data_IF_777974844025
#
_entry.id   IF_777974844025
#
_cell.length_a   1.000
_cell.length_b   1.000
_cell.length_c   1.000
_cell.angle_alpha   90.00
_cell.angle_beta   90.00
_cell.angle_gamma   90.00
#
_symmetry.space_group_name_H-M   'P 1'
#
loop_
_entity.id
_entity.type
_entity.pdbx_description
1 polymer ?
2 non-polymer ?
3 non-polymer ?
4 water ?
#
# COMPACT_ATOMS: atom_id res chain seq x y z
N UNK A 2 26.51 25.73 -25.17
CA UNK A 2 25.56 26.84 -25.51
C UNK A 2 24.65 27.21 -24.35
N UNK A 3 24.12 28.43 -24.43
CA UNK A 3 23.14 28.93 -23.47
C UNK A 3 21.83 28.17 -23.60
N UNK A 4 21.48 27.81 -24.84
CA UNK A 4 20.23 27.13 -25.14
C UNK A 4 20.30 25.63 -24.87
N UNK A 5 21.42 25.00 -25.24
CA UNK A 5 21.64 23.58 -24.91
C UNK A 5 21.52 23.37 -23.41
N UNK A 6 22.10 24.30 -22.65
CA UNK A 6 21.96 24.33 -21.19
C UNK A 6 20.48 24.32 -20.73
N UNK A 7 19.62 25.09 -21.40
CA UNK A 7 18.18 25.14 -21.10
C UNK A 7 17.49 23.79 -21.27
N UNK A 8 17.84 23.09 -22.34
CA UNK A 8 17.28 21.79 -22.62
C UNK A 8 17.73 20.84 -21.50
N UNK A 9 19.02 20.85 -21.19
CA UNK A 9 19.56 19.89 -20.20
C UNK A 9 18.98 20.12 -18.80
N UNK A 10 18.89 21.39 -18.41
CA UNK A 10 18.29 21.77 -17.11
C UNK A 10 16.86 21.25 -16.94
N UNK A 11 16.05 21.44 -17.97
CA UNK A 11 14.65 20.98 -17.98
C UNK A 11 14.62 19.46 -17.79
N UNK A 12 15.45 18.75 -18.54
CA UNK A 12 15.45 17.27 -18.45
C UNK A 12 15.94 16.80 -17.07
N UNK A 13 16.97 17.47 -16.54
CA UNK A 13 17.50 17.11 -15.23
C UNK A 13 16.46 17.34 -14.12
N UNK A 14 15.75 18.46 -14.17
CA UNK A 14 14.70 18.79 -13.20
C UNK A 14 13.56 17.73 -13.27
N UNK A 15 13.24 17.32 -14.48
CA UNK A 15 12.20 16.30 -14.73
C UNK A 15 12.64 14.96 -14.12
N UNK A 16 13.86 14.55 -14.41
CA UNK A 16 14.39 13.30 -13.88
C UNK A 16 14.43 13.34 -12.35
N UNK A 17 14.93 14.44 -11.80
CA UNK A 17 15.03 14.57 -10.33
C UNK A 17 13.69 14.46 -9.60
N UNK A 18 12.62 14.91 -10.25
CA UNK A 18 11.25 14.79 -9.71
C UNK A 18 10.76 13.35 -9.76
N UNK A 19 10.92 12.72 -10.93
CA UNK A 19 10.32 11.42 -11.22
C UNK A 19 11.11 10.23 -10.66
N UNK A 20 12.44 10.25 -10.82
CA UNK A 20 13.26 9.07 -10.50
C UNK A 20 13.14 8.59 -9.04
N UNK A 21 13.12 9.51 -8.05
CA UNK A 21 12.98 9.02 -6.67
C UNK A 21 11.63 8.32 -6.39
N UNK A 22 10.59 8.75 -7.10
CA UNK A 22 9.24 8.20 -6.92
C UNK A 22 9.16 6.82 -7.53
N UNK A 23 9.81 6.64 -8.68
CA UNK A 23 9.95 5.32 -9.28
C UNK A 23 10.68 4.37 -8.29
N UNK A 24 11.83 4.81 -7.79
CA UNK A 24 12.62 4.02 -6.87
C UNK A 24 11.83 3.65 -5.62
N UNK A 25 11.13 4.62 -5.04
CA UNK A 25 10.41 4.38 -3.77
C UNK A 25 9.27 3.39 -3.98
N UNK A 26 8.59 3.46 -5.14
CA UNK A 26 7.52 2.49 -5.47
C UNK A 26 8.07 1.06 -5.64
N UNK A 27 9.18 0.92 -6.36
CA UNK A 27 9.82 -0.38 -6.54
C UNK A 27 10.13 -0.99 -5.16
N UNK A 28 10.71 -0.18 -4.28
CA UNK A 28 11.12 -0.64 -2.95
C UNK A 28 9.89 -1.06 -2.13
N UNK A 29 8.87 -0.22 -2.14
CA UNK A 29 7.65 -0.46 -1.36
C UNK A 29 6.90 -1.68 -1.86
N UNK A 30 6.83 -1.82 -3.18
CA UNK A 30 6.19 -3.00 -3.77
C UNK A 30 6.92 -4.30 -3.38
N UNK A 31 8.26 -4.28 -3.44
CA UNK A 31 9.03 -5.49 -3.09
C UNK A 31 8.78 -5.91 -1.64
N UNK A 32 8.76 -4.94 -0.74
CA UNK A 32 8.54 -5.22 0.70
C UNK A 32 7.13 -5.78 0.92
N UNK A 33 6.12 -5.14 0.30
CA UNK A 33 4.72 -5.58 0.38
C UNK A 33 4.59 -7.03 -0.10
N UNK A 34 5.19 -7.34 -1.24
CA UNK A 34 5.13 -8.68 -1.79
C UNK A 34 5.68 -9.80 -0.88
N UNK A 35 6.67 -9.50 -0.06
CA UNK A 35 7.21 -10.51 0.84
C UNK A 35 6.24 -10.88 1.95
N UNK A 36 5.24 -10.04 2.21
CA UNK A 36 4.29 -10.31 3.29
C UNK A 36 2.85 -10.40 2.90
N UNK A 37 2.55 -10.33 1.60
CA UNK A 37 1.15 -10.33 1.17
C UNK A 37 0.51 -11.70 1.46
N UNK A 38 1.32 -12.75 1.63
CA UNK A 38 0.81 -14.07 1.99
C UNK A 38 0.04 -14.10 3.31
N UNK A 39 0.21 -13.05 4.13
CA UNK A 39 -0.46 -12.93 5.45
C UNK A 39 -1.81 -12.22 5.39
N UNK A 40 -2.14 -11.59 4.26
CA UNK A 40 -3.38 -10.79 4.20
C UNK A 40 -4.67 -11.59 4.44
N UNK A 41 -4.80 -12.76 3.82
CA UNK A 41 -5.99 -13.57 4.03
C UNK A 41 -6.21 -13.86 5.50
N UNK A 42 -5.12 -14.09 6.25
CA UNK A 42 -5.23 -14.39 7.70
C UNK A 42 -5.92 -13.24 8.43
N UNK A 43 -5.46 -12.03 8.16
CA UNK A 43 -5.98 -10.85 8.84
C UNK A 43 -7.39 -10.50 8.40
N UNK A 44 -7.62 -10.55 7.08
CA UNK A 44 -8.96 -10.36 6.51
C UNK A 44 -9.98 -11.35 7.08
N UNK A 45 -9.60 -12.63 7.14
CA UNK A 45 -10.49 -13.67 7.60
C UNK A 45 -10.74 -13.59 9.10
N UNK A 46 -9.73 -13.16 9.85
CA UNK A 46 -9.88 -12.98 11.31
C UNK A 46 -10.94 -11.89 11.62
N UNK A 47 -10.87 -10.76 10.94
CA UNK A 47 -11.81 -9.68 11.15
C UNK A 47 -13.22 -10.18 10.82
N UNK A 48 -14.16 -9.90 11.72
CA UNK A 48 -15.58 -10.31 11.61
C UNK A 48 -15.83 -11.81 11.77
N UNK A 49 -14.86 -12.52 12.32
CA UNK A 49 -15.02 -13.95 12.58
C UNK A 49 -15.61 -14.15 13.99
N UNK A 50 -16.12 -15.35 14.24
CA UNK A 50 -16.65 -15.71 15.56
C UNK A 50 -15.59 -15.52 16.65
N UNK A 51 -14.37 -15.98 16.37
CA UNK A 51 -13.29 -15.91 17.35
C UNK A 51 -12.87 -14.47 17.64
N UNK A 52 -12.70 -13.66 16.59
CA UNK A 52 -12.42 -12.24 16.75
C UNK A 52 -13.43 -11.58 17.67
N UNK A 53 -14.72 -11.84 17.44
CA UNK A 53 -15.79 -11.21 18.25
C UNK A 53 -15.75 -11.71 19.70
N UNK A 54 -15.63 -13.02 19.89
CA UNK A 54 -15.51 -13.60 21.23
C UNK A 54 -14.35 -12.96 22.01
N UNK A 55 -13.18 -12.89 21.36
CA UNK A 55 -11.98 -12.28 21.97
C UNK A 55 -12.18 -10.81 22.26
N UNK A 56 -12.81 -10.09 21.34
CA UNK A 56 -13.06 -8.65 21.53
C UNK A 56 -13.94 -8.38 22.75
N UNK A 57 -14.79 -9.34 23.11
CA UNK A 57 -15.74 -9.16 24.21
C UNK A 57 -15.35 -9.80 25.53
N UNK A 58 -14.13 -10.36 25.58
CA UNK A 58 -13.52 -10.86 26.84
C UNK A 58 -13.15 -9.66 27.74
N UNK A 59 -13.12 -9.89 29.06
CA UNK A 59 -12.79 -8.84 30.04
C UNK A 59 -11.29 -8.71 30.26
N UNK A 60 -10.59 -8.16 29.27
CA UNK A 60 -9.14 -7.97 29.34
C UNK A 60 -8.76 -6.99 30.47
N UNK A 61 -7.66 -7.27 31.19
CA UNK A 61 -7.25 -6.38 32.29
C UNK A 61 -6.32 -5.28 31.80
N UNK A 62 -5.91 -5.35 30.53
CA UNK A 62 -5.21 -4.23 29.86
C UNK A 62 -6.04 -3.79 28.61
N UNK A 63 -5.67 -2.67 27.98
CA UNK A 63 -6.37 -2.21 26.78
C UNK A 63 -6.30 -3.34 25.75
N UNK A 64 -7.46 -3.73 25.19
CA UNK A 64 -7.39 -4.78 24.18
C UNK A 64 -6.51 -4.43 22.96
N UNK A 65 -5.91 -5.45 22.36
CA UNK A 65 -5.12 -5.28 21.15
C UNK A 65 -5.96 -4.58 20.09
N UNK A 66 -5.33 -3.72 19.32
CA UNK A 66 -5.99 -3.06 18.16
C UNK A 66 -6.68 -3.98 17.17
N UNK A 67 -6.12 -5.18 16.95
CA UNK A 67 -6.78 -6.13 16.04
C UNK A 67 -8.18 -6.48 16.49
N UNK A 68 -8.46 -6.35 17.80
CA UNK A 68 -9.78 -6.66 18.34
C UNK A 68 -10.78 -5.52 18.24
N UNK A 69 -10.36 -4.38 17.72
CA UNK A 69 -11.27 -3.24 17.63
C UNK A 69 -12.29 -3.40 16.51
N UNK A 70 -13.33 -2.57 16.59
CA UNK A 70 -14.43 -2.67 15.62
C UNK A 70 -13.99 -2.18 14.25
N UNK A 71 -13.03 -1.27 14.22
CA UNK A 71 -12.69 -0.54 13.00
C UNK A 71 -11.30 -0.85 12.38
N UNK A 72 -10.29 -1.25 13.17
CA UNK A 72 -8.91 -1.27 12.65
C UNK A 72 -8.73 -2.17 11.42
N UNK A 73 -9.14 -3.43 11.53
CA UNK A 73 -8.99 -4.35 10.39
C UNK A 73 -10.01 -4.07 9.29
N UNK A 74 -11.18 -3.53 9.65
CA UNK A 74 -12.12 -3.02 8.64
C UNK A 74 -11.45 -1.98 7.73
N UNK A 75 -10.74 -1.04 8.36
CA UNK A 75 -10.04 0.00 7.62
C UNK A 75 -8.90 -0.59 6.79
N UNK A 76 -8.22 -1.61 7.32
CA UNK A 76 -7.13 -2.28 6.58
C UNK A 76 -7.67 -2.93 5.30
N UNK A 77 -8.82 -3.61 5.41
CA UNK A 77 -9.46 -4.24 4.26
C UNK A 77 -9.83 -3.18 3.19
N UNK A 78 -10.36 -2.05 3.65
CA UNK A 78 -10.72 -0.96 2.74
C UNK A 78 -9.51 -0.44 2.00
N UNK A 79 -8.40 -0.25 2.73
CA UNK A 79 -7.16 0.27 2.15
C UNK A 79 -6.65 -0.74 1.12
N UNK A 80 -6.71 -2.02 1.46
CA UNK A 80 -6.35 -3.08 0.52
C UNK A 80 -7.16 -3.04 -0.77
N UNK A 81 -8.48 -2.95 -0.63
CA UNK A 81 -9.39 -3.00 -1.79
C UNK A 81 -9.22 -1.78 -2.69
N UNK A 82 -8.99 -0.62 -2.09
CA UNK A 82 -8.67 0.58 -2.89
C UNK A 82 -7.35 0.42 -3.63
N UNK A 83 -6.34 -0.11 -2.93
CA UNK A 83 -5.04 -0.41 -3.59
C UNK A 83 -5.20 -1.40 -4.72
N UNK A 84 -5.99 -2.45 -4.52
CA UNK A 84 -6.24 -3.42 -5.60
C UNK A 84 -6.75 -2.76 -6.89
N UNK A 85 -7.71 -1.86 -6.71
CA UNK A 85 -8.32 -1.14 -7.84
C UNK A 85 -7.29 -0.22 -8.53
N UNK A 86 -6.47 0.46 -7.73
CA UNK A 86 -5.44 1.38 -8.26
C UNK A 86 -4.36 0.60 -9.03
N UNK A 87 -4.00 -0.58 -8.54
CA UNK A 87 -3.03 -1.44 -9.23
C UNK A 87 -3.60 -1.98 -10.55
N UNK A 88 -4.87 -2.41 -10.52
CA UNK A 88 -5.56 -2.85 -11.71
C UNK A 88 -5.62 -1.75 -12.76
N UNK A 89 -5.85 -0.51 -12.35
CA UNK A 89 -5.96 0.60 -13.30
C UNK A 89 -4.60 0.96 -13.89
N UNK A 90 -3.55 0.88 -13.07
CA UNK A 90 -2.20 1.22 -13.52
C UNK A 90 -1.59 0.21 -14.49
N UNK A 91 -1.86 -1.07 -14.28
CA UNK A 91 -1.21 -2.14 -15.05
C UNK A 91 -1.22 -1.92 -16.59
N UNK A 92 -2.40 -1.68 -17.20
CA UNK A 92 -2.41 -1.50 -18.66
C UNK A 92 -1.75 -0.20 -19.14
N UNK A 93 -1.76 0.82 -18.27
CA UNK A 93 -1.11 2.10 -18.59
C UNK A 93 0.39 1.90 -18.65
N UNK A 94 0.95 1.16 -17.70
CA UNK A 94 2.38 0.86 -17.76
C UNK A 94 2.75 -0.03 -18.95
N UNK A 95 1.91 -1.01 -19.28
CA UNK A 95 2.17 -1.85 -20.43
C UNK A 95 2.29 -1.02 -21.72
N UNK A 96 1.42 -0.02 -21.84
CA UNK A 96 1.40 0.88 -23.00
C UNK A 96 2.71 1.66 -23.15
N UNK A 97 3.42 1.92 -22.05
CA UNK A 97 4.66 2.70 -22.08
C UNK A 97 5.91 1.86 -22.26
N UNK A 98 5.75 0.55 -22.44
CA UNK A 98 6.87 -0.32 -22.76
C UNK A 98 7.17 -0.27 -24.24
X LIG B 1 6.85 -14.00 3.46
X LIG C 1 4.19 -16.42 6.50
X LIG D 1 19.55 16.81 -5.84
#
# INVERSE_FOLDING_TARGET
SMKQDQLIVEKMEQTYEAFSPKLANLIEALDAFKEHYEEYATLRNFYSSDEWFRLANQPWDDIPSGVLSEDLLFDMIGDHNQLAADIADLAPIMAKHM
CL CL
CL CL
CA CA
#
